data_IF_300677702979
#
_entry.id   IF_300677702979
#
_cell.length_a   1.000
_cell.length_b   1.000
_cell.length_c   1.000
_cell.angle_alpha   90.00
_cell.angle_beta   90.00
_cell.angle_gamma   90.00
#
_symmetry.space_group_name_H-M   'P 1'
#
loop_
_entity.id
_entity.type
_entity.pdbx_description
1 polymer ?
#
# COMPACT_ATOMS: atom_id res chain seq x y z
N UNK A 1 6.94 25.30 7.31
CA UNK A 1 7.12 23.92 8.17
C UNK A 1 6.14 23.29 6.95
N UNK A 2 4.64 24.06 6.96
CA UNK A 2 3.85 23.18 5.92
C UNK A 2 4.30 23.14 4.63
N UNK A 3 5.04 23.33 4.10
CA UNK A 3 5.03 23.14 2.65
C UNK A 3 5.83 21.71 2.58
N UNK A 4 6.89 21.85 3.27
CA UNK A 4 7.72 20.05 3.15
C UNK A 4 6.65 18.90 3.37
N UNK A 5 5.83 19.30 4.45
CA UNK A 5 4.85 18.08 5.03
C UNK A 5 3.75 17.54 4.05
N UNK A 6 3.66 18.84 2.90
CA UNK A 6 2.36 18.75 2.07
C UNK A 6 3.03 18.08 0.72
N UNK A 7 4.69 18.39 0.51
CA UNK A 7 4.95 17.46 -0.36
C UNK A 7 5.42 16.62 -0.05
N UNK A 8 5.80 15.97 1.68
CA UNK A 8 6.05 14.49 1.72
C UNK A 8 4.70 14.01 1.79
N UNK A 9 3.59 14.44 2.28
CA UNK A 9 1.65 13.82 1.53
C UNK A 9 2.04 13.34 0.23
N UNK A 10 2.30 13.99 -0.90
CA UNK A 10 1.92 14.05 -2.32
C UNK A 10 2.73 12.68 -2.49
N UNK A 11 4.45 12.33 -2.19
CA UNK A 11 4.60 11.51 -2.17
C UNK A 11 4.53 10.18 -1.40
N UNK A 12 4.06 10.36 -0.12
CA UNK A 12 3.57 9.16 -0.01
C UNK A 12 2.19 8.60 -0.67
N UNK A 13 1.54 9.42 -0.77
CA UNK A 13 0.03 9.20 -1.64
C UNK A 13 0.42 8.47 -2.88
N UNK A 14 1.82 9.14 -4.30
CA UNK A 14 2.33 8.24 -4.87
C UNK A 14 2.93 7.05 -4.54
N UNK A 15 3.84 6.76 -4.53
CA UNK A 15 4.26 5.85 -3.28
C UNK A 15 3.29 4.76 -3.04
N UNK A 16 2.20 5.29 -2.56
CA UNK A 16 1.73 4.05 -1.91
C UNK A 16 0.38 3.51 -2.45
N UNK A 17 -0.18 4.28 -3.71
CA UNK A 17 -1.31 4.84 -4.39
C UNK A 17 -1.14 4.39 -5.90
N UNK A 18 0.09 4.74 -6.29
CA UNK A 18 0.14 5.20 -7.76
C UNK A 18 1.76 4.22 -8.38
N UNK A 19 2.59 3.89 -7.69
CA UNK A 19 4.06 3.31 -7.55
C UNK A 19 3.64 1.83 -8.20
N UNK A 20 4.26 1.24 -9.32
CA UNK A 20 3.76 -0.01 -9.63
C UNK A 20 5.53 -0.58 -8.91
N UNK A 21 5.03 -1.56 -7.72
CA UNK A 21 6.64 -1.96 -6.80
C UNK A 21 7.03 -3.99 -7.92
N UNK A 22 7.64 -3.76 -8.32
CA UNK A 22 8.37 -5.04 -9.02
C UNK A 22 8.59 -6.65 -8.37
N UNK A 23 8.98 -6.59 -6.63
CA UNK A 23 9.14 -7.38 -5.63
C UNK A 23 7.64 -7.79 -5.43
N UNK A 24 6.92 -7.13 -5.61
CA UNK A 24 5.23 -7.32 -5.33
C UNK A 24 4.08 -7.71 -6.22
N UNK A 25 5.40 -8.03 -7.24
CA UNK A 25 4.17 -8.13 -8.99
C UNK A 25 3.71 -6.83 -9.58
N UNK A 26 4.53 -6.32 -9.20
CA UNK A 26 3.73 -4.92 -10.33
C UNK A 26 2.60 -4.03 -9.74
N UNK A 27 2.32 -3.76 -8.68
CA UNK A 27 1.11 -3.57 -7.81
C UNK A 27 1.29 -2.03 -7.03
N UNK A 28 0.75 -1.40 -6.52
CA UNK A 28 0.62 -0.66 -6.08
C UNK A 28 0.55 -1.26 -4.26
N UNK A 29 1.51 -0.44 -3.52
CA UNK A 29 2.16 -1.38 -1.79
C UNK A 29 0.63 -1.39 -1.14
N UNK A 30 -0.37 -0.17 -0.87
CA UNK A 30 -1.83 -0.40 -0.58
C UNK A 30 -2.36 -1.80 -0.85
N UNK A 31 -3.03 -1.85 -2.46
CA UNK A 31 -3.12 -2.65 -3.06
C UNK A 31 -2.63 -4.32 -2.48
N UNK A 32 -1.26 -4.12 -2.58
CA UNK A 32 -0.72 -5.58 -1.97
C UNK A 32 -1.19 -5.93 -0.72
N UNK A 33 -0.92 -5.04 0.39
CA UNK A 33 -1.34 -5.41 1.63
C UNK A 33 -3.22 -5.24 2.18
N UNK A 34 -4.15 -4.21 1.35
CA UNK A 34 -5.42 -5.07 1.14
C UNK A 34 -5.34 -6.33 0.74
N UNK A 35 -4.56 -6.86 -0.48
CA UNK A 35 -4.72 -8.75 -0.47
C UNK A 35 -4.31 -9.74 0.62
N UNK A 36 -3.08 -9.09 0.98
CA UNK A 36 -2.71 -9.58 2.13
C UNK A 36 -3.63 -10.06 3.06
N UNK A 37 -4.03 -8.79 3.91
CA UNK A 37 -5.35 -9.49 5.12
C UNK A 37 -6.38 -9.96 4.46
N UNK A 38 -6.50 -9.60 3.47
CA UNK A 38 -8.35 -10.13 3.12
C UNK A 38 -7.88 -12.01 3.19
N UNK A 39 -6.70 -12.25 2.71
CA UNK A 39 -6.07 -13.64 3.07
C UNK A 39 -6.10 -14.11 4.45
N UNK A 40 -5.22 -13.19 5.32
CA UNK A 40 -4.85 -13.64 6.49
C UNK A 40 -6.52 -13.60 7.09
N UNK A 41 -7.39 -12.56 6.42
CA UNK A 41 -8.78 -12.46 7.32
C UNK A 41 -9.38 -14.00 7.16
N UNK A 42 -9.15 -14.26 5.77
CA UNK A 42 -10.00 -15.82 5.56
C UNK A 42 -9.63 -16.68 5.87
N UNK A 43 -7.98 -16.82 6.28
CA UNK A 43 -7.51 -18.01 7.29
C UNK A 43 -8.01 -18.33 8.30
N UNK A 44 -7.92 -16.92 9.20
CA UNK A 44 -8.50 -16.62 10.22
C UNK A 44 -10.47 -17.41 10.93
N UNK A 45 -11.03 -16.82 9.34
CA UNK A 45 -12.37 -17.73 9.65
C UNK A 45 -12.28 -19.19 9.29
N UNK A 46 -11.73 -19.69 8.37
CA UNK A 46 -11.44 -21.10 8.06
C UNK A 46 -10.89 -21.87 9.84
N UNK A 47 -10.40 -21.43 10.47
CA UNK A 47 -9.57 -21.93 11.73
C UNK A 47 -10.21 -22.51 12.84
#
# INVERSE_FOLDING_TARGET
>A
MAQVEWETLKWVDWYNNRRLLAPIGYRPPAEAERAFHADQSRLDIAA
#
